data_IF_443872736202
#
_entry.id   IF_443872736202
#
_cell.length_a   1.000
_cell.length_b   1.000
_cell.length_c   1.000
_cell.angle_alpha   90.00
_cell.angle_beta   90.00
_cell.angle_gamma   90.00
#
_symmetry.space_group_name_H-M   'P 1'
#
loop_
_entity.id
_entity.type
_entity.pdbx_description
1 polymer ?
#
# COMPACT_ATOMS: atom_id res chain seq x y z
N UNK A 1 -5.89 -14.29 16.35
CA UNK A 1 -5.74 -13.87 16.48
C UNK A 1 -5.55 -13.64 15.90
N UNK A 2 -4.90 -13.03 15.91
CA UNK A 2 -4.96 -12.09 15.30
C UNK A 2 -3.90 -11.17 15.14
N UNK A 3 -3.28 -11.05 14.81
CA UNK A 3 -2.93 -10.59 14.31
C UNK A 3 -3.14 -9.49 13.91
N UNK A 4 -3.16 -8.97 14.13
CA UNK A 4 -3.57 -7.80 13.55
C UNK A 4 -2.37 -6.74 13.73
N UNK A 5 -1.11 -6.73 13.36
CA UNK A 5 -0.48 -6.02 13.36
C UNK A 5 -0.45 -5.83 11.93
N UNK A 6 -0.79 -5.23 11.49
CA UNK A 6 -0.14 -4.73 9.56
C UNK A 6 -0.53 -3.94 9.00
N UNK A 7 0.53 -3.86 8.11
CA UNK A 7 0.83 -2.63 7.08
C UNK A 7 -0.28 -2.72 6.14
N UNK A 8 -1.21 -1.93 6.68
CA UNK A 8 -2.32 -1.79 5.40
C UNK A 8 -2.32 -1.21 4.25
N UNK A 9 -2.60 -1.73 3.26
CA UNK A 9 -2.27 -1.51 1.48
C UNK A 9 -3.54 -0.70 1.34
N UNK A 10 -3.44 0.52 0.89
CA UNK A 10 -4.21 1.91 0.59
C UNK A 10 -4.34 1.78 -0.99
N UNK A 11 -3.84 1.36 -1.70
CA UNK A 11 -3.66 1.21 -3.04
C UNK A 11 -5.09 2.11 -3.61
N UNK A 12 -6.47 1.25 -3.20
CA UNK A 12 -7.36 1.17 -4.01
C UNK A 12 -8.07 2.54 -3.43
N UNK A 13 -7.57 3.22 -2.38
CA UNK A 13 -8.10 4.56 -2.06
C UNK A 13 -7.49 5.03 -2.44
N UNK A 14 -6.15 5.77 -2.94
CA UNK A 14 -5.25 6.38 -3.56
C UNK A 14 -5.81 6.22 -4.98
N UNK A 15 -5.99 5.27 -5.18
CA UNK A 15 -6.26 5.45 -7.12
C UNK A 15 -7.41 5.81 -7.03
N UNK A 16 -8.40 5.79 -5.83
CA UNK A 16 -9.81 6.57 -5.96
C UNK A 16 -9.60 7.85 -5.59
N UNK A 17 -8.94 8.46 -5.34
CA UNK A 17 -8.75 9.87 -4.80
C UNK A 17 -8.31 10.53 -5.89
N UNK A 18 -7.12 9.83 -6.33
CA UNK A 18 -6.67 10.06 -7.75
C UNK A 18 -7.18 9.92 -8.99
N UNK A 19 -8.22 9.18 -8.65
CA UNK A 19 -9.21 8.65 -10.57
C UNK A 19 -8.29 8.51 -11.34
N UNK A 20 -7.35 7.46 -10.73
CA UNK A 20 -6.41 6.52 -11.85
C UNK A 20 -7.10 5.05 -12.17
N UNK A 21 -7.08 5.07 -13.07
CA UNK A 21 -7.98 3.71 -13.40
C UNK A 21 -6.85 2.65 -13.35
N UNK A 22 -7.54 1.37 -13.76
CA UNK A 22 -6.38 0.11 -13.57
C UNK A 22 -5.47 0.16 -15.04
N UNK A 23 -6.62 0.17 -16.07
CA UNK A 23 -5.47 0.48 -17.00
C UNK A 23 -4.59 1.98 -17.23
N UNK A 24 -4.55 2.70 -16.06
CA UNK A 24 -3.63 3.59 -16.73
C UNK A 24 -2.62 3.21 -15.77
N UNK A 25 -2.54 2.93 -14.62
CA UNK A 25 -1.80 1.93 -13.83
C UNK A 25 -0.78 0.86 -14.30
N UNK A 26 -1.90 0.21 -14.64
CA UNK A 26 -1.18 -0.91 -15.85
C UNK A 26 -0.18 -0.51 -16.82
N UNK A 27 -0.11 0.44 -17.42
CA UNK A 27 0.22 0.93 -18.46
C UNK A 27 1.65 1.25 -17.77
N UNK A 28 1.52 2.23 -16.76
CA UNK A 28 2.67 2.89 -16.42
C UNK A 28 3.57 2.12 -15.69
N UNK A 29 3.58 0.66 -15.12
CA UNK A 29 4.03 -0.48 -14.67
C UNK A 29 4.66 -0.86 -15.25
N UNK A 30 3.89 -1.31 -17.00
CA UNK A 30 3.99 -2.62 -17.57
C UNK A 30 3.00 -4.03 -17.12
N UNK A 31 2.25 -3.71 -16.74
CA UNK A 31 1.35 -5.50 -16.28
C UNK A 31 0.12 -5.07 -16.55
N UNK A 32 -0.09 -6.12 -16.42
CA UNK A 32 -1.38 -6.42 -17.20
C UNK A 32 -2.91 -5.71 -15.86
N UNK A 33 -4.02 -5.03 -16.56
CA UNK A 33 -5.10 -4.60 -15.53
C UNK A 33 -5.21 -5.55 -14.46
N UNK A 34 -5.36 -6.95 -15.11
CA UNK A 34 -5.43 -7.84 -13.80
C UNK A 34 -4.73 -7.93 -12.72
N UNK A 35 -3.70 -7.70 -12.90
CA UNK A 35 -2.14 -7.38 -12.16
C UNK A 35 -2.44 -6.50 -10.64
N UNK A 36 -3.50 -5.30 -11.53
CA UNK A 36 -3.43 -4.32 -10.86
C UNK A 36 -4.73 -4.17 -10.40
N UNK A 37 -5.63 -4.67 -10.90
CA UNK A 37 -6.74 -5.92 -9.88
C UNK A 37 -6.54 -6.58 -8.57
N UNK A 38 -5.88 -6.76 -9.05
CA UNK A 38 -5.45 -7.86 -7.52
C UNK A 38 -4.54 -7.27 -6.48
N UNK A 39 -3.66 -6.53 -7.09
CA UNK A 39 -3.04 -5.26 -6.06
C UNK A 39 -4.09 -4.38 -4.90
N UNK A 40 -5.21 -4.04 -6.08
CA UNK A 40 -6.23 -2.98 -5.02
C UNK A 40 -6.75 -3.95 -4.23
N UNK A 41 -6.89 -5.09 -4.57
CA UNK A 41 -8.38 -5.78 -3.78
C UNK A 41 -7.78 -6.41 -2.37
N UNK A 42 -6.54 -6.37 -2.28
CA UNK A 42 -5.88 -6.85 -0.84
C UNK A 42 -5.59 -5.55 0.53
N UNK A 43 -5.95 -6.10 1.44
CA UNK A 43 -6.00 -5.15 2.10
C UNK A 43 -4.52 -5.15 2.98
N UNK A 44 -3.89 -6.01 3.31
CA UNK A 44 -2.22 -6.00 3.31
C UNK A 44 -1.28 -5.52 2.56
N UNK A 45 -0.42 -5.68 2.75
CA UNK A 45 0.83 -5.06 2.03
C UNK A 45 1.42 -6.09 1.26
N UNK A 46 1.08 -6.14 0.02
CA UNK A 46 1.19 -7.72 -1.10
C UNK A 46 3.04 -7.66 -0.79
N UNK A 47 3.36 -7.98 -1.74
CA UNK A 47 4.89 -8.23 -1.76
C UNK A 47 5.63 -7.49 -2.97
N UNK A 48 6.14 -6.23 -2.63
CA UNK A 48 6.65 -5.45 -3.70
C UNK A 48 8.23 -5.29 -3.96
N UNK A 49 8.63 -4.91 -4.90
CA UNK A 49 9.85 -4.90 -4.89
C UNK A 49 9.76 -3.50 -5.02
N UNK A 50 11.41 -2.54 -4.50
CA UNK A 50 11.41 -1.25 -4.71
C UNK A 50 10.72 -0.53 -6.38
N UNK A 51 11.43 -1.04 -7.13
CA UNK A 51 10.98 -1.15 -8.63
C UNK A 51 9.54 -0.42 -8.84
N UNK A 52 8.85 -1.42 -7.99
CA UNK A 52 7.45 -1.32 -8.43
C UNK A 52 6.53 -0.54 -7.65
N UNK A 53 7.26 -0.31 -6.17
CA UNK A 53 6.60 0.33 -5.30
C UNK A 53 6.64 1.85 -5.95
N UNK A 54 7.76 2.12 -6.15
CA UNK A 54 8.34 3.78 -7.17
C UNK A 54 7.43 3.89 -8.15
N UNK A 55 7.71 3.10 -9.13
CA UNK A 55 6.74 3.23 -10.61
C UNK A 55 4.94 3.74 -10.09
N UNK A 56 4.64 2.71 -8.67
CA UNK A 56 3.08 2.69 -8.40
C UNK A 56 3.02 4.49 -7.81
N UNK A 57 4.18 5.03 -7.01
CA UNK A 57 4.17 6.15 -6.85
C UNK A 57 4.41 6.93 -7.62
N UNK A 58 5.03 7.16 -8.74
CA UNK A 58 5.12 7.61 -9.97
C UNK A 58 4.04 8.14 -10.74
N UNK A 59 3.26 6.83 -11.04
CA UNK A 59 2.03 6.84 -11.15
C UNK A 59 0.71 7.67 -10.75
N UNK A 60 0.82 7.72 -9.65
CA UNK A 60 0.18 8.10 -8.48
C UNK A 60 0.18 9.47 -8.03
N UNK A 61 1.71 9.85 -8.67
CA UNK A 61 2.06 11.21 -8.05
C UNK A 61 2.02 11.15 -6.36
N UNK A 62 2.08 10.26 -5.51
CA UNK A 62 2.14 9.84 -4.48
C UNK A 62 2.92 9.44 -3.43
N UNK A 63 3.21 9.73 -1.99
CA UNK A 63 4.59 9.19 -1.55
C UNK A 63 4.18 7.60 -0.69
N UNK A 64 5.34 7.03 -0.81
CA UNK A 64 4.90 5.67 -0.13
C UNK A 64 4.02 5.51 1.29
N UNK A 65 4.22 6.62 1.92
CA UNK A 65 3.21 7.14 3.26
C UNK A 65 2.00 7.05 3.31
N UNK A 66 1.62 7.23 1.73
CA UNK A 66 0.18 7.44 1.59
C UNK A 66 -0.73 6.48 0.90
N UNK A 67 0.04 5.30 0.64
CA UNK A 67 -0.16 3.56 0.29
C UNK A 67 0.03 2.89 1.67
N UNK A 68 1.10 3.04 2.53
CA UNK A 68 1.14 2.20 4.12
C UNK A 68 0.97 2.89 4.48
N UNK A 69 -0.26 1.97 5.71
CA UNK A 69 -0.51 2.37 6.77
C UNK A 69 -0.48 1.55 7.98
N UNK A 70 0.49 1.64 9.17
CA UNK A 70 0.57 1.17 10.52
C UNK A 70 -0.61 0.42 11.33
N UNK A 71 -1.16 -0.54 10.88
CA UNK A 71 -2.24 -0.53 12.41
C UNK A 71 -1.99 -1.63 13.38
N UNK A 72 -1.82 -1.21 14.22
CA UNK A 72 -1.34 -2.22 15.01
C UNK A 72 -2.55 -2.61 16.07
N UNK A 73 -2.17 -3.72 17.01
CA UNK A 73 -3.36 -4.56 17.28
C UNK A 73 -3.61 -3.73 18.95
N UNK A 74 -4.93 -3.89 19.08
CA UNK A 74 -4.89 -2.76 19.92
C UNK A 74 -4.17 -3.58 21.42
N UNK A 75 -3.88 -5.03 21.52
CA UNK A 75 -3.65 -5.43 22.68
C UNK A 75 -1.67 -5.33 22.74
N UNK A 76 -1.30 -4.56 21.51
CA UNK A 76 -0.31 -4.86 21.80
C UNK A 76 0.26 -2.78 22.40
N UNK A 77 -0.86 -2.31 22.78
CA UNK A 77 -0.80 -1.08 22.77
C UNK A 77 0.98 -0.26 23.35
N UNK A 78 0.88 -1.15 24.01
CA UNK A 78 2.23 -1.12 24.44
C UNK A 78 3.29 -0.58 23.84
N UNK A 79 3.71 -1.00 23.56
CA UNK A 79 5.04 -1.24 23.12
C UNK A 79 5.81 0.00 22.73
N UNK A 80 6.10 0.11 22.39
CA UNK A 80 6.42 0.87 21.96
C UNK A 80 7.25 1.62 21.63
N UNK A 81 7.05 2.01 22.31
CA UNK A 81 7.98 2.65 22.75
C UNK A 81 9.19 3.15 21.67
N UNK A 82 9.65 2.35 21.61
CA UNK A 82 10.94 2.34 21.06
C UNK A 82 11.37 2.79 20.05
N UNK A 83 10.11 2.70 19.86
CA UNK A 83 10.59 2.92 18.44
C UNK A 83 11.04 4.38 18.63
N UNK A 84 10.46 4.33 19.46
CA UNK A 84 11.04 5.75 19.20
C UNK A 84 12.09 6.15 19.11
N UNK A 85 12.66 5.66 19.58
CA UNK A 85 13.64 5.96 19.61
C UNK A 85 13.76 6.74 18.49
N UNK A 86 14.16 6.59 18.19
CA UNK A 86 14.05 7.16 17.52
C UNK A 86 14.24 8.35 16.68
#
# INVERSE_FOLDING_TARGET
MPMNKVIRWKLNEVMARKRVKNKDLAEELGITENSVYRLRKVDEMPRLTPERLNGICKALNCQPGELLVYEPDDSDGKVVSIAVAS
#
